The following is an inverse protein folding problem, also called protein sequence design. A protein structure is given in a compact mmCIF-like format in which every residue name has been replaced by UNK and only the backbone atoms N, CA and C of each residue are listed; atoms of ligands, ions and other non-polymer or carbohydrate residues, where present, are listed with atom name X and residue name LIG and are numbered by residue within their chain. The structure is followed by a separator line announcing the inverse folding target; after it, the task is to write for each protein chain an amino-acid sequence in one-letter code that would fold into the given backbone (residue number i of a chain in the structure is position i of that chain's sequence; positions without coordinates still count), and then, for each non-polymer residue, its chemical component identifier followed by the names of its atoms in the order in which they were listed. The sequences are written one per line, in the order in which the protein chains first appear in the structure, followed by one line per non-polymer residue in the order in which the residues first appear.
data_IF_702866644925
#
_entry.id   IF_702866644925
#
_cell.length_a   1.000
_cell.length_b   1.000
_cell.length_c   1.000
_cell.angle_alpha   90.00
_cell.angle_beta   90.00
_cell.angle_gamma   90.00
#
_symmetry.space_group_name_H-M   'P 1'
#
loop_
_entity.id
_entity.type
_entity.pdbx_description
1 polymer ?
#
# COMPACT_ATOMS: atom_id res chain seq x y z
N UNK A 1 2.97 -9.25 6.98
CA UNK A 1 3.62 -10.08 8.17
C UNK A 1 2.52 -10.09 9.03
N UNK A 2 3.87 -11.56 10.12
CA UNK A 2 2.41 -11.68 11.24
C UNK A 2 3.44 -11.06 11.95
N UNK A 3 3.51 -10.97 13.71
CA UNK A 3 3.61 -10.35 14.62
C UNK A 3 3.52 -10.76 15.98
N UNK A 4 4.35 -12.04 16.19
CA UNK A 4 3.52 -12.40 17.16
C UNK A 4 3.76 -11.77 18.79
N UNK A 5 4.90 -10.76 18.95
CA UNK A 5 4.96 -9.79 20.12
C UNK A 5 4.01 -8.72 20.07
N UNK A 6 3.40 -7.82 19.15
CA UNK A 6 2.47 -7.47 19.38
C UNK A 6 1.09 -7.94 18.97
N UNK A 7 0.86 -9.36 18.80
CA UNK A 7 -0.30 -10.22 18.42
C UNK A 7 -1.26 -9.06 17.16
N UNK A 8 -0.87 -9.24 16.18
CA UNK A 8 -0.82 -7.68 15.04
C UNK A 8 -0.73 -9.05 13.46
N UNK A 9 -1.59 -8.53 12.54
CA UNK A 9 -0.67 -8.83 11.62
C UNK A 9 -1.07 -7.70 10.56
N UNK A 10 -0.29 -7.23 9.87
CA UNK A 10 -0.16 -6.73 8.75
C UNK A 10 -0.12 -6.75 7.31
N UNK A 11 -0.92 -6.19 6.88
CA UNK A 11 -1.20 -6.57 5.45
C UNK A 11 -0.43 -5.16 4.55
N UNK A 12 0.86 -6.24 3.95
CA UNK A 12 2.07 -5.24 3.54
C UNK A 12 1.41 -4.78 1.83
N UNK A 13 0.52 -3.68 1.23
CA UNK A 13 0.04 -3.37 0.13
C UNK A 13 1.76 -2.44 -0.29
N UNK A 14 2.42 -2.45 -1.46
CA UNK A 14 3.41 -1.88 -1.98
C UNK A 14 3.16 -0.37 -1.70
N UNK A 15 4.28 0.28 -1.33
CA UNK A 15 4.36 1.94 -1.43
C UNK A 15 3.43 2.39 -0.86
N UNK A 16 3.37 1.85 0.57
CA UNK A 16 2.14 2.75 1.33
C UNK A 16 3.01 2.67 2.77
N UNK A 17 4.01 2.90 2.98
CA UNK A 17 4.97 3.38 4.13
C UNK A 17 5.63 1.63 5.08
N UNK A 18 5.23 1.02 4.15
CA UNK A 18 5.68 -0.36 4.84
C UNK A 18 6.60 -0.62 5.92
N UNK A 19 7.83 0.22 4.42
CA UNK A 19 9.31 0.27 5.35
C UNK A 19 9.38 0.38 6.97
N UNK A 20 8.96 1.84 7.20
CA UNK A 20 8.68 2.40 8.35
C UNK A 20 8.23 1.34 9.59
N UNK A 21 7.11 0.59 9.02
CA UNK A 21 6.69 0.23 9.58
C UNK A 21 7.14 -0.92 10.05
N UNK A 22 7.47 -2.26 9.34
CA UNK A 22 8.49 -2.91 9.84
C UNK A 22 9.65 -2.76 10.56
N UNK A 23 10.11 -1.82 10.52
CA UNK A 23 11.31 -0.95 11.71
C UNK A 23 11.43 -1.34 13.38
N UNK A 24 9.57 -1.15 13.38
CA UNK A 24 9.21 -1.24 14.83
C UNK A 24 8.31 -2.48 14.85
N UNK A 25 7.61 -3.32 13.90
CA UNK A 25 6.82 -4.42 14.29
C UNK A 25 7.64 -5.63 13.47
N UNK A 26 8.75 -5.74 13.12
CA UNK A 26 9.57 -6.86 12.37
C UNK A 26 9.43 -7.02 10.97
N UNK A 27 10.30 -7.94 10.54
CA UNK A 27 10.44 -8.22 9.02
C UNK A 27 9.36 -9.13 8.41
N UNK A 28 8.46 -9.10 7.35
CA UNK A 28 8.08 -10.41 6.91
C UNK A 28 9.02 -11.06 6.62
N UNK A 29 8.48 -12.66 6.73
CA UNK A 29 9.30 -13.87 5.90
C UNK A 29 9.10 -13.58 4.35
N UNK A 30 7.83 -13.35 4.01
CA UNK A 30 7.16 -12.96 2.39
C UNK A 30 6.54 -11.31 2.70
N UNK A 31 7.14 -10.56 2.16
CA UNK A 31 6.07 -9.42 1.78
C UNK A 31 4.70 -9.20 0.77
N UNK A 32 4.04 -8.70 1.04
CA UNK A 32 2.87 -8.25 0.24
C UNK A 32 2.27 -8.97 -0.17
N UNK A 33 2.32 -10.05 0.61
CA UNK A 33 0.56 -11.29 0.46
C UNK A 33 -0.62 -10.51 0.82
N UNK A 34 -1.33 -10.86 0.16
CA UNK A 34 -2.43 -10.71 0.53
C UNK A 34 -3.17 -11.17 1.85
N UNK A 35 -4.33 -10.72 2.21
CA UNK A 35 -4.95 -11.24 3.90
C UNK A 35 -4.96 -12.98 3.72
N UNK A 36 -5.44 -13.15 2.54
CA UNK A 36 -5.71 -14.78 2.67
C UNK A 36 -4.61 -15.78 2.49
N UNK A 37 -3.51 -15.28 2.21
CA UNK A 37 -2.47 -15.97 1.87
C UNK A 37 -1.83 -15.70 3.96
N UNK A 38 -2.25 -14.32 3.69
CA UNK A 38 -1.16 -14.35 5.37
C UNK A 38 -2.30 -15.20 6.73
N UNK A 39 -3.49 -15.10 6.24
CA UNK A 39 -4.70 -16.10 6.97
C UNK A 39 -4.36 -17.78 7.08
N UNK A 40 -4.08 -18.16 6.06
CA UNK A 40 -3.10 -19.62 5.60
C UNK A 40 -1.83 -19.82 6.29
N UNK A 41 -1.05 -18.61 6.38
CA UNK A 41 0.10 -18.78 7.54
C UNK A 41 0.34 -18.41 8.73
N UNK A 42 -0.58 -17.76 9.18
CA UNK A 42 -1.10 -17.65 10.61
C UNK A 42 -1.52 -18.45 11.20
N UNK A 43 -2.46 -19.66 10.38
CA UNK A 43 -3.17 -20.80 10.90
C UNK A 43 -4.72 -19.48 11.87
N UNK A 44 -5.57 -20.58 12.21
CA UNK A 44 -7.24 -19.50 12.51
C UNK A 44 -6.99 -19.07 13.89
N UNK A 45 -5.85 -19.75 14.52
CA UNK A 45 -5.86 -19.23 15.67
C UNK A 45 -5.48 -17.63 15.80
N UNK A 46 -4.37 -17.23 15.47
CA UNK A 46 -3.97 -16.03 15.11
C UNK A 46 -4.69 -15.56 13.91
N UNK A 47 -5.33 -15.61 13.34
CA UNK A 47 -5.81 -14.99 12.41
C UNK A 47 -6.98 -14.15 13.06
N UNK A 48 -7.75 -14.91 13.92
CA UNK A 48 -9.34 -14.56 14.49
C UNK A 48 -8.83 -13.57 15.99
N UNK A 49 -7.50 -13.76 16.50
CA UNK A 49 -7.01 -13.30 17.73
C UNK A 49 -6.25 -11.99 17.48
N UNK A 50 -5.58 -12.15 15.86
CA UNK A 50 -4.50 -10.72 16.14
C UNK A 50 -5.66 -9.82 15.59
N UNK A 51 -4.64 -8.68 15.80
CA UNK A 51 -5.33 -7.04 15.18
C UNK A 51 -4.96 -7.31 13.77
N UNK A 52 -5.80 -7.07 12.69
CA UNK A 52 -5.32 -7.34 11.47
C UNK A 52 -5.09 -5.53 10.98
N UNK A 53 -4.54 -5.26 10.35
CA UNK A 53 -4.04 -3.87 9.49
C UNK A 53 -3.53 -3.79 8.36
N UNK A 54 -3.91 -2.33 7.83
CA UNK A 54 -2.76 -2.28 6.62
C UNK A 54 -3.02 -0.27 5.97
N UNK A 55 -2.36 -0.01 4.99
CA UNK A 55 -2.36 1.07 4.41
C UNK A 55 -2.50 1.40 3.10
N UNK A 56 -3.56 2.03 2.33
CA UNK A 56 -3.42 2.39 1.40
C UNK A 56 -2.82 3.78 0.71
N UNK A 57 -3.00 3.68 -0.28
CA UNK A 57 -2.27 5.43 -0.54
C UNK A 57 -3.18 5.73 -2.08
N UNK A 58 -3.22 6.98 -2.35
CA UNK A 58 -3.67 7.67 -3.46
C UNK A 58 -2.98 7.01 -4.33
N UNK A 59 -3.93 6.54 -5.34
CA UNK A 59 -3.32 5.49 -6.60
C UNK A 59 -2.80 6.17 -7.55
N UNK A 60 -3.25 7.80 -7.80
CA UNK A 60 -2.31 8.62 -8.84
C UNK A 60 -1.18 8.90 -7.67
N UNK A 61 -0.96 9.16 -6.56
CA UNK A 61 0.41 9.25 -5.74
C UNK A 61 1.24 7.96 -5.76
N UNK A 62 0.75 7.30 -5.84
CA UNK A 62 1.07 5.74 -5.58
C UNK A 62 2.02 5.04 -7.03
N UNK A 63 1.07 5.63 -8.33
CA UNK A 63 1.82 5.41 -9.25
C UNK A 63 2.63 6.16 -9.75
N UNK A 64 3.17 7.22 -8.86
CA UNK A 64 4.30 8.20 -9.40
C UNK A 64 5.58 7.69 -8.43
N UNK A 65 5.07 7.35 -7.27
CA UNK A 65 5.65 6.38 -5.92
C UNK A 65 6.96 5.21 -6.44
N UNK A 66 5.72 4.69 -7.64
CA UNK A 66 6.34 3.23 -8.18
C UNK A 66 7.54 3.70 -9.54
N UNK A 67 6.64 4.91 -9.63
CA UNK A 67 7.75 5.35 -11.18
C UNK A 67 9.13 5.60 -10.42
N UNK A 68 9.44 6.58 -9.59
CA UNK A 68 10.37 7.03 -8.88
C UNK A 68 10.99 6.34 -7.84
N UNK A 69 11.04 4.95 -7.83
CA UNK A 69 11.38 4.38 -6.77
C UNK A 69 12.93 3.50 -7.18
N UNK A 70 14.00 3.61 -6.51
CA UNK A 70 15.02 3.29 -6.71
C UNK A 70 15.36 1.96 -6.43
N UNK A 71 14.67 1.30 -5.77
CA UNK A 71 14.85 -0.04 -5.87
C UNK A 71 14.09 -0.78 -6.85
N UNK A 72 14.85 -1.92 -7.21
CA UNK A 72 14.03 -2.89 -7.82
C UNK A 72 13.95 -2.68 -9.61
N UNK A 73 13.55 -2.50 -10.31
CA UNK A 73 13.52 -2.21 -11.81
C UNK A 73 13.31 -0.91 -11.81
N UNK A 74 14.24 0.15 -12.11
CA UNK A 74 14.58 1.53 -12.00
C UNK A 74 13.84 2.04 -13.41
N UNK A 75 12.17 1.90 -13.79
CA UNK A 75 11.31 2.18 -14.72
C UNK A 75 11.94 3.77 -15.22
N UNK A 76 11.60 4.85 -15.00
CA UNK A 76 12.25 5.90 -15.04
C UNK A 76 13.47 6.14 -16.23
N UNK A 77 14.04 5.34 -15.71
CA UNK A 77 15.70 4.78 -16.64
C UNK A 77 15.13 4.42 -17.99
N UNK A 78 14.35 3.68 -18.45
CA UNK A 78 13.74 3.19 -19.20
C UNK A 78 12.50 3.47 -20.21
N UNK A 79 11.97 4.33 -19.50
CA UNK A 79 10.48 4.68 -19.65
C UNK A 79 9.86 6.08 -19.41
N UNK A 80 9.18 7.17 -20.14
CA UNK A 80 8.55 8.23 -19.69
C UNK A 80 7.61 7.82 -18.85
N UNK A 81 7.04 8.66 -18.07
CA UNK A 81 6.20 8.71 -16.94
C UNK A 81 4.52 8.06 -17.77
N UNK A 82 4.59 9.05 -19.06
CA UNK A 82 2.99 8.77 -19.83
C UNK A 82 3.08 7.49 -20.10
N UNK A 83 4.31 6.47 -20.80
CA UNK A 83 4.21 5.07 -21.50
C UNK A 83 4.32 4.15 -19.71
N UNK A 84 4.89 4.83 -18.45
CA UNK A 84 4.55 3.94 -17.67
C UNK A 84 3.42 4.04 -17.04
N UNK A 85 2.47 4.93 -17.55
CA UNK A 85 0.98 4.84 -17.20
C UNK A 85 0.30 4.44 -17.78
N UNK A 86 0.91 4.39 -19.23
CA UNK A 86 0.24 3.39 -20.51
C UNK A 86 0.53 2.09 -20.10
N UNK A 87 1.35 1.43 -19.50
CA UNK A 87 1.75 -0.15 -19.56
C UNK A 87 1.32 -0.60 -17.91
N UNK A 88 0.73 0.52 -17.06
CA UNK A 88 0.55 -0.08 -16.09
C UNK A 88 -0.89 -0.23 -15.54
N UNK A 89 -1.38 -2.22 -15.89
CA UNK A 89 -2.13 -2.43 -15.39
C UNK A 89 -3.04 -3.41 -14.11
N UNK A 90 -2.03 -3.35 -13.21
CA UNK A 90 -2.10 -3.65 -11.98
C UNK A 90 -1.40 -2.89 -10.78
N UNK A 91 -2.27 -2.50 -10.06
CA UNK A 91 -1.62 -2.12 -8.44
C UNK A 91 0.02 -3.07 -8.52
N UNK A 92 -0.41 -4.37 -8.25
CA UNK A 92 1.32 -5.24 -8.34
C UNK A 92 1.86 -4.87 -9.40
N UNK A 93 1.71 -4.18 -10.83
CA UNK A 93 2.25 -4.38 -11.54
C UNK A 93 3.98 -4.18 -11.74
N UNK A 94 4.44 -3.85 -10.93
CA UNK A 94 5.73 -3.64 -10.49
C UNK A 94 6.35 -4.53 -9.55
N UNK A 95 5.74 -5.41 -8.61
CA UNK A 95 6.28 -6.69 -7.70
C UNK A 95 6.62 -7.57 -8.43
N UNK A 96 8.01 -8.50 -8.10
CA UNK A 96 8.50 -9.52 -8.59
C UNK A 96 7.79 -11.07 -8.72
N UNK A 97 6.83 -11.24 -8.25
CA UNK A 97 6.09 -12.35 -7.65
C UNK A 97 4.03 -12.27 -7.82
N UNK A 98 3.78 -11.17 -8.55
CA UNK A 98 2.76 -10.99 -8.36
C UNK A 98 1.44 -12.35 -8.81
N UNK A 99 0.82 -12.38 -7.40
CA UNK A 99 -0.57 -12.41 -7.68
C UNK A 99 -0.74 -10.78 -8.18
N UNK A 100 -1.70 -11.24 -9.40
CA UNK A 100 -2.12 -9.92 -10.03
C UNK A 100 -3.31 -9.24 -9.15
N UNK A 101 -3.19 -8.06 -8.41
CA UNK A 101 -3.64 -7.58 -7.31
C UNK A 101 -4.26 -6.22 -8.50
N UNK A 102 -5.65 -6.03 -8.90
CA UNK A 102 -5.73 -5.11 -9.99
C UNK A 102 -5.74 -3.89 -9.20
N UNK A 103 -6.26 -3.49 -7.63
CA UNK A 103 -6.39 -2.67 -6.55
C UNK A 103 -5.45 -2.93 -5.39
N UNK A 104 -6.03 -2.10 -4.82
CA UNK A 104 -5.26 -2.04 -3.54
C UNK A 104 -5.73 -3.05 -2.51
N UNK A 105 -7.27 -2.41 -2.25
CA UNK A 105 -8.50 -3.01 -1.77
C UNK A 105 -8.17 -4.90 -2.20
N UNK A 106 -7.68 -5.63 -3.31
CA UNK A 106 -7.20 -6.70 -3.22
C UNK A 106 -7.04 -7.69 -2.48
N UNK A 107 -5.77 -6.38 -1.47
CA UNK A 107 -5.12 -7.16 -0.18
C UNK A 107 -5.88 -7.78 0.61
N UNK A 108 -6.92 -6.90 0.87
CA UNK A 108 -7.89 -6.85 2.38
C UNK A 108 -8.94 -7.70 2.19
N UNK A 109 -9.52 -8.17 1.01
CA UNK A 109 -10.52 -8.85 1.13
C UNK A 109 -10.46 -10.13 1.01
N UNK A 110 -11.44 -11.03 1.48
CA UNK A 110 -11.92 -12.52 1.17
C UNK A 110 -11.79 -12.80 -0.18
N UNK A 111 -12.20 -13.98 -0.73
CA UNK A 111 -12.60 -14.87 -2.04
C UNK A 111 -14.20 -13.96 -2.15
N UNK A 112 -15.06 -13.59 -1.50
CA UNK A 112 -15.94 -12.98 -1.78
C UNK A 112 -16.17 -11.59 -1.51
N UNK A 113 -15.24 -10.91 -1.55
CA UNK A 113 -15.17 -9.60 -1.75
C UNK A 113 -15.17 -8.63 -0.04
N UNK A 114 -15.36 -9.41 0.92
CA UNK A 114 -15.67 -9.14 2.19
C UNK A 114 -14.33 -8.58 2.82
N UNK A 115 -13.98 -6.94 2.81
CA UNK A 115 -13.19 -6.65 3.86
C UNK A 115 -12.84 -7.63 5.04
N UNK A 116 -11.77 -8.01 5.22
CA UNK A 116 -11.73 -9.18 6.44
C UNK A 116 -10.30 -8.62 7.51
N UNK A 117 -9.84 -7.09 7.32
CA UNK A 117 -8.72 -6.61 8.66
C UNK A 117 -9.77 -5.38 9.39
N UNK A 118 -9.01 -5.14 10.80
CA UNK A 118 -9.68 -4.53 11.26
C UNK A 118 -9.74 -2.63 11.29
N UNK A 119 -8.49 -2.75 10.52
CA UNK A 119 -8.21 -1.38 9.84
C UNK A 119 -7.07 -0.74 8.91
N UNK A 120 -7.92 -0.05 8.10
CA UNK A 120 -7.38 0.25 7.29
C UNK A 120 -7.31 2.22 6.90
N UNK A 121 -5.31 2.16 7.09
CA UNK A 121 -5.42 3.58 7.24
C UNK A 121 -4.94 4.09 5.62
N UNK A 122 -4.84 5.44 6.14
CA UNK A 122 -4.35 6.03 4.30
C UNK A 122 -3.09 6.45 4.42
N UNK A 123 -2.04 6.47 3.76
CA UNK A 123 -0.86 7.07 3.35
C UNK A 123 -0.50 8.77 3.52
N UNK A 124 -1.34 9.21 3.09
CA UNK A 124 -1.59 10.72 3.74
C UNK A 124 -1.93 11.05 4.57
N UNK A 125 -2.46 10.15 5.28
CA UNK A 125 -2.66 10.52 7.06
C UNK A 125 -1.88 9.96 8.15
N UNK A 126 -0.20 9.69 7.15
CA UNK A 126 0.12 8.08 7.83
C UNK A 126 0.87 7.88 9.11
N UNK A 127 0.74 9.01 9.69
CA UNK A 127 1.09 9.19 11.14
C UNK A 127 0.03 9.58 11.93
N UNK A 128 -0.89 9.90 11.47
CA UNK A 128 -2.37 9.77 12.24
C UNK A 128 -3.03 8.87 12.37
N UNK A 129 -2.96 7.71 11.68
CA UNK A 129 -3.37 6.98 11.08
C UNK A 129 -2.61 5.68 12.00
N UNK A 130 -1.40 5.81 12.29
CA UNK A 130 -0.57 5.14 12.82
C UNK A 130 -0.59 5.25 14.51
N UNK A 131 -0.54 6.44 14.76
CA UNK A 131 -1.38 6.57 15.98
C UNK A 131 -2.33 5.81 16.42
N UNK A 132 -3.35 5.58 15.63
CA UNK A 132 -4.46 4.50 15.82
C UNK A 132 -4.13 3.41 15.99
N UNK A 133 -3.14 2.60 15.18
CA UNK A 133 -2.41 1.76 15.34
C UNK A 133 -1.76 1.32 16.31
N UNK A 134 -0.84 2.01 16.95
CA UNK A 134 0.01 2.03 17.68
C UNK A 134 -0.48 1.89 19.04
N UNK A 135 -1.68 3.04 19.26
CA UNK A 135 -2.23 3.11 20.87
C UNK A 135 -2.95 1.15 20.89
N UNK A 136 -3.37 0.85 19.40
CA UNK A 136 -4.39 -0.31 20.02
C UNK A 136 -3.14 -1.22 20.06
N UNK A 137 -2.02 -1.27 20.16
CA UNK A 137 -0.88 -2.47 20.10
C UNK A 137 -0.10 -2.21 20.82
N UNK A 138 -0.51 -0.96 21.51
CA UNK A 138 0.94 -0.67 23.17
C UNK A 138 1.83 -0.27 22.73
N UNK A 139 1.72 0.38 21.56
CA UNK A 139 3.64 0.73 20.84
C UNK A 139 2.89 2.06 21.33
N UNK A 140 4.21 2.83 21.70
CA UNK A 140 4.64 4.13 22.23
C UNK A 140 6.08 4.54 21.02
N UNK A 141 5.89 4.50 19.98
CA UNK A 141 6.97 5.01 19.16
C UNK A 141 6.28 5.48 17.89
N UNK A 142 7.13 6.03 17.15
CA UNK A 142 5.96 7.00 16.34
C UNK A 142 6.70 6.26 14.78
N UNK A 143 6.16 6.73 14.23
CA UNK A 143 6.70 6.23 12.84
C UNK A 143 8.14 6.81 12.40
N UNK A 144 9.68 5.87 12.37
CA UNK A 144 10.56 6.44 11.29
C UNK A 144 10.19 6.92 10.00
N UNK A 145 10.20 7.94 9.67
CA UNK A 145 10.46 8.70 8.07
C UNK A 145 11.76 7.16 7.59
N UNK A 146 11.49 6.38 7.29
CA UNK A 146 12.58 4.99 7.05
C UNK A 146 11.92 4.90 5.29
N UNK A 147 12.99 5.36 4.16
CA UNK A 147 12.95 5.16 2.45
C UNK A 147 11.54 6.18 2.12
N UNK A 148 12.21 7.63 2.35
CA UNK A 148 11.31 8.96 1.96
C UNK A 148 11.07 8.39 0.28
N UNK A 149 11.01 8.92 -0.47
CA UNK A 149 10.44 9.31 -1.77
C UNK A 149 11.13 10.38 -2.26
N UNK A 150 12.33 10.25 -2.67
CA UNK A 150 13.52 11.44 -2.96
C UNK A 150 12.74 12.47 -3.88
N UNK A 151 11.82 12.45 -4.41
CA UNK A 151 10.99 12.83 -5.46
C UNK A 151 10.86 14.52 -5.17
N UNK A 152 11.37 15.76 -6.01
CA UNK A 152 11.02 17.22 -5.49
C UNK A 152 9.69 17.67 -6.27
N UNK A 153 8.78 17.29 -7.13
CA UNK A 153 7.61 17.54 -7.62
C UNK A 153 6.59 16.67 -6.38
N UNK A 154 5.99 17.43 -6.40
CA UNK A 154 4.01 17.14 -6.49
C UNK A 154 3.68 15.62 -7.17
N UNK A 155 3.40 14.60 -7.34
CA UNK A 155 2.29 14.08 -7.78
C UNK A 155 2.15 14.44 -9.20
N UNK A 156 1.02 15.05 -8.62
CA UNK A 156 0.10 16.37 -9.92
C UNK A 156 1.05 16.49 -10.97
N UNK A 157 2.09 17.02 -10.59
CA UNK A 157 3.18 17.41 -11.65
C UNK A 157 3.55 16.27 -12.97
N UNK A 158 3.15 15.59 -12.24
CA UNK A 158 3.70 14.11 -13.34
C UNK A 158 2.17 14.43 -14.45
N UNK A 159 1.51 14.67 -14.39
CA UNK A 159 0.44 13.95 -15.01
C UNK A 159 -0.07 15.59 -15.73
N UNK A 160 -0.65 14.53 -17.31
CA UNK A 160 -1.50 15.49 -18.02
C UNK A 160 -3.12 14.88 -17.98
N UNK A 161 -3.92 15.48 -18.85
CA UNK A 161 -5.70 14.56 -18.64
C UNK A 161 -5.34 13.49 -19.08
N UNK A 162 -5.28 13.20 -19.97
CA UNK A 162 -4.32 11.27 -20.31
C UNK A 162 -4.54 10.87 -19.45
N UNK A 163 -2.77 10.90 -18.85
CA UNK A 163 -2.62 10.07 -17.63
C UNK A 163 -3.14 10.01 -16.42
N UNK A 164 -4.01 10.75 -16.02
CA UNK A 164 -4.88 11.20 -14.87
C UNK A 164 -6.04 10.28 -15.34
N UNK A 165 -6.70 10.42 -16.22
CA UNK A 165 -7.94 9.64 -16.60
C UNK A 165 -7.77 8.18 -16.68
N UNK A 166 -6.56 7.86 -17.29
CA UNK A 166 -5.80 6.04 -17.10
C UNK A 166 -5.84 5.83 -16.06
N UNK A 167 -5.48 6.64 -14.93
CA UNK A 167 -5.14 5.96 -13.57
C UNK A 167 -6.55 6.34 -13.04
N UNK A 168 -7.25 6.92 -13.08
CA UNK A 168 -8.99 7.16 -12.63
C UNK A 168 -9.76 5.82 -13.29
N UNK A 169 -9.46 5.63 -14.26
CA UNK A 169 -10.11 4.50 -14.86
C UNK A 169 -10.20 3.37 -14.88
N UNK A 170 -8.83 3.00 -14.58
CA UNK A 170 -8.02 1.51 -13.88
C UNK A 170 -8.14 1.10 -12.48
N UNK A 171 -8.04 2.73 -11.71
CA UNK A 171 -8.28 1.71 -10.41
C UNK A 171 -9.34 2.87 -9.56
N UNK A 172 -10.28 2.75 -10.56
CA UNK A 172 -11.74 3.29 -10.16
C UNK A 172 -12.77 2.50 -8.61
N UNK A 173 -12.01 1.27 -8.29
CA UNK A 173 -12.98 0.68 -7.44
C UNK A 173 -11.88 1.15 -6.08
N UNK A 174 -10.64 1.09 -6.25
CA UNK A 174 -9.70 1.72 -5.24
C UNK A 174 -10.28 3.37 -4.92
N UNK A 175 -10.18 4.17 -5.98
CA UNK A 175 -10.94 5.37 -5.84
C UNK A 175 -11.96 5.58 -4.74
N UNK A 176 -13.30 4.99 -5.82
CA UNK A 176 -14.35 4.74 -4.94
C UNK A 176 -14.38 4.60 -3.50
N UNK A 177 -13.99 3.27 -3.52
CA UNK A 177 -14.37 2.67 -2.02
C UNK A 177 -13.27 3.58 -0.95
N UNK A 178 -12.17 3.83 -1.47
CA UNK A 178 -11.84 4.46 -0.46
C UNK A 178 -11.83 6.05 -0.36
N UNK A 179 -12.45 6.81 -0.98
CA UNK A 179 -13.06 7.97 -1.47
C UNK A 179 -11.77 9.06 -2.03
N UNK A 180 -10.51 8.39 -2.69
CA UNK A 180 -9.99 9.38 -3.52
C UNK A 180 -10.29 10.63 -4.33
N UNK A 181 -9.77 11.44 -4.08
CA UNK A 181 -9.42 12.19 -5.37
C UNK A 181 -8.42 12.71 -5.80
N UNK A 182 -8.34 13.32 -6.94
CA UNK A 182 -7.20 13.63 -7.77
C UNK A 182 -7.46 15.51 -7.09
N UNK A 183 -5.94 15.61 -6.32
CA UNK A 183 -5.86 17.03 -5.71
C UNK A 183 -4.86 17.65 -5.77
N UNK A 184 -4.30 18.77 -6.15
CA UNK A 184 -3.24 19.22 -6.09
C UNK A 184 -3.34 19.73 -4.31
N UNK A 185 -2.21 19.99 -4.07
CA UNK A 185 -1.40 19.90 -2.47
C UNK A 185 -2.27 20.86 -2.16
N UNK A 186 -2.95 20.63 -0.44
CA UNK A 186 -3.27 21.73 0.72
C UNK A 186 -2.05 22.91 0.55
#
# INVERSE_FOLDING_TARGET
MISDVYKCIFVEVPKTGSTSIRTIIGNPRKPHMNIWQIANEAGEKKFFTYFKFGFVRNPWDRAVSLYERKEGLQLRDKMSFDEFVGWMKYASSTCLHPVPHRYQLDWFVDPHGNVIVDFIGKFENLDADWRKVAGRLGIDKPLPHANPNPRKKHYTEYYNDTTRKIIADRFAEDIEFFGYEFYPEK
#
